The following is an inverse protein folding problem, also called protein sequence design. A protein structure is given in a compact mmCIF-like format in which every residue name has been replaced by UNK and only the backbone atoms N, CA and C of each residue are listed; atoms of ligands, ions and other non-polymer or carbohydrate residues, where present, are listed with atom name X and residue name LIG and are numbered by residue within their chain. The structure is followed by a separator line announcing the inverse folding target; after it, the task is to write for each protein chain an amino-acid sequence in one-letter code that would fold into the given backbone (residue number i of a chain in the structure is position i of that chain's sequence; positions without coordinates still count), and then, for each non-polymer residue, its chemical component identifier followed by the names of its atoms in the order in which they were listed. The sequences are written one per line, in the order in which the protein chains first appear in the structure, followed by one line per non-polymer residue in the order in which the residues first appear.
data_IF_786138239768
#
_entry.id   IF_786138239768
#
_cell.length_a   1.000
_cell.length_b   1.000
_cell.length_c   1.000
_cell.angle_alpha   90.00
_cell.angle_beta   90.00
_cell.angle_gamma   90.00
#
_symmetry.space_group_name_H-M   'P 1'
#
loop_
_entity.id
_entity.type
_entity.pdbx_description
1 polymer ?
#
# COMPACT_ATOMS: atom_id res chain seq x y z
N UNK A 1 17.33 8.19 10.34
CA UNK A 1 15.33 7.30 9.86
C UNK A 1 16.16 6.41 8.91
N UNK A 2 16.20 5.31 8.98
CA UNK A 2 15.81 4.29 8.45
C UNK A 2 14.28 3.87 7.66
N UNK A 3 14.03 3.68 6.39
CA UNK A 3 12.78 3.02 6.18
C UNK A 3 12.46 1.63 6.31
N UNK A 4 13.63 1.24 6.73
CA UNK A 4 13.10 -0.65 6.77
C UNK A 4 12.57 -0.64 8.41
N UNK A 5 11.20 -1.53 8.36
CA UNK A 5 10.24 -1.54 9.09
C UNK A 5 8.60 -1.59 8.39
N UNK A 6 8.14 -0.67 9.57
CA UNK A 6 6.25 -1.23 8.85
C UNK A 6 5.97 -0.13 8.96
N UNK A 7 5.08 0.14 8.09
CA UNK A 7 4.71 1.32 7.49
C UNK A 7 3.02 1.42 7.46
N UNK A 8 2.46 1.77 8.70
CA UNK A 8 0.51 1.44 8.76
C UNK A 8 0.31 3.21 7.43
N UNK A 9 -1.43 2.36 7.31
CA UNK A 9 -1.78 3.84 6.36
C UNK A 9 -2.66 4.28 7.27
N UNK A 10 -2.35 5.76 7.10
CA UNK A 10 -3.62 6.91 8.45
C UNK A 10 -4.38 7.35 7.80
N UNK A 11 -3.96 7.90 6.04
CA UNK A 11 -5.16 8.67 5.45
C UNK A 11 -4.69 8.13 4.13
N UNK A 12 -6.00 8.30 3.49
CA UNK A 12 -6.46 7.74 1.95
C UNK A 12 -7.04 8.13 1.35
N UNK A 13 -6.88 8.85 -0.04
CA UNK A 13 -8.07 9.27 -1.04
C UNK A 13 -8.73 8.78 -1.16
N UNK A 14 -10.15 9.20 -0.95
CA UNK A 14 -11.57 8.99 -1.11
C UNK A 14 -12.28 10.06 -2.11
N UNK A 15 -13.03 9.41 -2.92
CA UNK A 15 -14.26 10.35 -3.84
C UNK A 15 -15.72 10.80 -2.86
N UNK A 16 -15.50 12.48 -2.48
CA UNK A 16 -16.71 12.90 -2.40
C UNK A 16 -17.71 12.60 -2.72
N UNK A 17 -19.19 13.05 -2.54
CA UNK A 17 -20.05 13.58 -3.44
C UNK A 17 -20.43 13.78 -4.44
N UNK A 18 -19.58 14.80 -4.63
CA UNK A 18 -19.30 15.43 -5.82
C UNK A 18 -18.41 15.18 -6.99
N UNK A 19 -17.47 13.55 -6.27
CA UNK A 19 -16.39 13.18 -6.99
C UNK A 19 -14.96 13.82 -7.27
N UNK A 20 -15.08 14.06 -6.23
CA UNK A 20 -13.67 15.34 -5.84
C UNK A 20 -12.63 14.41 -5.09
N UNK A 21 -11.72 14.54 -5.49
CA UNK A 21 -10.44 13.46 -4.42
C UNK A 21 -10.43 14.56 -2.87
N UNK A 22 -10.00 13.58 -2.12
CA UNK A 22 -10.02 14.10 -0.51
C UNK A 22 -9.16 12.93 -0.10
N UNK A 23 -8.49 14.11 1.16
CA UNK A 23 -7.59 12.88 1.94
C UNK A 23 -8.94 12.62 3.20
N UNK A 24 -8.85 11.42 3.68
CA UNK A 24 -9.86 10.96 4.95
C UNK A 24 -8.56 10.08 6.04
N UNK A 25 -9.21 10.33 7.14
CA UNK A 25 -8.44 9.36 8.23
C UNK A 25 -8.98 8.26 7.71
N UNK A 26 -8.02 6.80 7.63
CA UNK A 26 -7.93 5.73 7.34
C UNK A 26 -9.71 4.93 8.33
N UNK A 27 -9.34 5.33 9.76
CA UNK A 27 -10.45 4.98 10.77
C UNK A 27 -11.99 5.63 10.13
N UNK A 28 -12.19 6.46 9.56
CA UNK A 28 -13.45 6.72 8.97
C UNK A 28 -13.81 6.42 7.90
N UNK A 29 -13.10 5.92 6.71
CA UNK A 29 -13.09 4.80 5.99
C UNK A 29 -13.35 3.59 5.97
N UNK A 30 -12.57 3.11 7.05
CA UNK A 30 -12.99 1.39 7.24
C UNK A 30 -14.33 1.86 8.43
N UNK A 31 -15.00 2.73 8.64
CA UNK A 31 -16.19 2.64 9.34
C UNK A 31 -17.24 2.82 8.30
N UNK A 32 -17.07 2.87 7.02
CA UNK A 32 -18.02 3.51 6.26
C UNK A 32 -18.91 1.92 6.19
N UNK A 33 -20.07 1.66 6.29
CA UNK A 33 -21.30 0.38 6.38
C UNK A 33 -21.41 -0.31 4.66
N UNK A 34 -20.80 0.80 3.68
CA UNK A 34 -21.28 0.60 2.04
C UNK A 34 -19.85 -0.15 1.70
N UNK A 35 -18.47 -0.11 2.26
CA UNK A 35 -17.47 -0.36 2.19
C UNK A 35 -17.42 -1.56 1.46
N UNK A 36 -17.24 -2.08 0.55
CA UNK A 36 -17.07 -3.84 0.79
C UNK A 36 -15.53 -4.46 1.13
N UNK A 37 -15.95 -5.74 1.13
CA UNK A 37 -14.75 -6.36 2.11
C UNK A 37 -13.66 -6.68 1.16
N UNK A 38 -13.46 -6.39 -0.13
CA UNK A 38 -11.86 -6.63 -0.66
C UNK A 38 -11.18 -4.89 -0.53
N UNK A 39 -12.51 -3.84 -0.22
CA UNK A 39 -11.97 -2.66 0.11
C UNK A 39 -11.26 -2.27 1.40
N UNK A 40 -12.09 -3.47 2.31
CA UNK A 40 -11.33 -3.00 3.68
C UNK A 40 -10.31 -4.38 4.00
N UNK A 41 -9.85 -4.73 2.42
CA UNK A 41 -8.77 -5.73 2.75
C UNK A 41 -7.20 -4.60 2.35
N UNK A 42 -7.62 -3.94 1.54
CA UNK A 42 -6.71 -3.17 0.66
C UNK A 42 -6.59 -1.63 2.35
N UNK A 43 -7.62 -1.45 2.42
CA UNK A 43 -7.74 -0.30 3.64
C UNK A 43 -6.83 -0.84 4.64
N UNK A 44 -7.11 -2.16 5.34
CA UNK A 44 -6.12 -2.20 6.20
C UNK A 44 -5.16 -2.82 6.31
N UNK A 45 -4.52 -2.62 5.17
CA UNK A 45 -2.94 -3.26 5.11
C UNK A 45 -1.89 -1.97 4.96
N UNK A 46 -0.68 -2.89 5.33
CA UNK A 46 0.31 -1.96 5.64
C UNK A 46 1.43 -2.00 4.62
N UNK A 47 2.67 -1.12 4.90
CA UNK A 47 3.70 -1.60 4.09
C UNK A 47 5.02 -2.15 4.89
N UNK A 48 5.42 -3.22 4.57
CA UNK A 48 6.94 -3.41 5.04
C UNK A 48 7.89 -3.06 4.32
N UNK A 49 9.24 -2.31 4.68
CA UNK A 49 10.17 -1.64 3.82
C UNK A 49 11.28 -2.92 4.34
N UNK A 50 11.85 -3.79 3.28
CA UNK A 50 12.72 -4.53 3.68
C UNK A 50 14.26 -4.02 3.52
N UNK A 51 15.25 -4.73 4.35
CA UNK A 51 16.37 -4.11 3.95
C UNK A 51 17.16 -4.77 2.69
N UNK A 52 16.34 -5.69 1.88
CA UNK A 52 16.95 -6.14 0.59
C UNK A 52 16.12 -5.10 -0.45
N UNK A 53 15.34 -3.82 0.02
CA UNK A 53 15.10 -3.41 -1.13
C UNK A 53 13.69 -3.29 -1.75
N UNK A 54 12.92 -4.16 -0.82
CA UNK A 54 11.36 -4.74 -1.37
C UNK A 54 10.74 -4.14 -0.74
N UNK A 55 9.38 -3.69 -1.23
CA UNK A 55 8.29 -3.13 -0.54
C UNK A 55 7.09 -4.05 -0.50
N UNK A 56 6.29 -4.57 0.43
CA UNK A 56 5.34 -5.56 0.62
C UNK A 56 4.28 -4.97 1.31
N UNK A 57 3.51 -4.78 0.34
CA UNK A 57 2.23 -4.42 1.01
C UNK A 57 0.90 -5.67 1.46
N UNK A 58 0.97 -5.74 2.59
CA UNK A 58 0.34 -6.90 3.45
C UNK A 58 -0.65 -6.43 4.29
N UNK A 59 -1.99 -7.12 4.30
CA UNK A 59 -2.90 -6.81 4.85
C UNK A 59 -3.13 -8.34 5.79
N UNK A 60 -3.62 -8.20 7.14
CA UNK A 60 -3.92 -8.85 8.33
C UNK A 60 -5.08 -10.02 7.33
N UNK A 61 -4.96 -10.86 7.78
CA UNK A 61 -6.53 -12.11 7.36
C UNK A 61 -7.29 -11.84 8.21
N UNK A 62 -8.92 -11.35 7.25
CA UNK A 62 -9.78 -10.93 8.17
C UNK A 62 -10.55 -12.21 8.55
N UNK A 63 -10.77 -12.29 9.89
CA UNK A 63 -11.13 -13.46 10.55
C UNK A 63 -12.25 -14.01 10.53
N UNK A 64 -13.42 -13.05 9.91
CA UNK A 64 -14.58 -14.44 9.07
C UNK A 64 -14.22 -14.75 8.17
N UNK A 65 -13.09 -14.67 7.03
CA UNK A 65 -12.59 -15.72 6.20
C UNK A 65 -12.43 -17.00 7.00
N UNK A 66 -12.60 -18.32 6.22
CA UNK A 66 -12.49 -19.64 5.96
C UNK A 66 -11.53 -20.01 6.16
N UNK A 67 -10.59 -21.16 6.57
CA UNK A 67 -9.41 -21.59 5.49
C UNK A 67 -9.40 -21.79 4.42
N UNK A 68 -10.76 -22.15 3.61
CA UNK A 68 -11.61 -22.98 2.57
C UNK A 68 -11.19 -21.45 1.68
N UNK A 69 -12.19 -20.32 1.85
CA UNK A 69 -11.88 -18.93 1.33
C UNK A 69 -10.51 -18.68 0.83
N UNK A 70 -9.62 -18.71 1.82
CA UNK A 70 -8.14 -18.19 1.58
C UNK A 70 -7.65 -19.11 0.87
N UNK A 71 -7.45 -21.10 0.96
CA UNK A 71 -6.95 -21.70 -0.13
C UNK A 71 -7.63 -21.02 -1.57
N UNK A 72 -8.92 -20.68 -1.43
CA UNK A 72 -9.54 -20.64 -2.48
C UNK A 72 -8.59 -19.37 -3.42
N UNK A 73 -8.77 -18.42 -2.70
CA UNK A 73 -8.24 -16.55 -3.40
C UNK A 73 -6.51 -16.92 -3.76
N UNK A 74 -5.78 -17.73 -2.95
CA UNK A 74 -4.40 -18.22 -3.44
C UNK A 74 -4.24 -19.36 -4.65
N UNK A 75 -5.06 -20.04 -4.60
CA UNK A 75 -5.35 -20.73 -5.63
C UNK A 75 -5.56 -20.17 -6.91
N UNK A 76 -6.74 -19.47 -6.80
CA UNK A 76 -6.95 -18.29 -8.23
C UNK A 76 -5.83 -17.30 -8.45
N UNK A 77 -4.58 -17.27 -7.80
CA UNK A 77 -3.56 -16.86 -7.84
C UNK A 77 -3.97 -14.73 -7.88
N UNK A 78 -5.21 -14.69 -7.08
CA UNK A 78 -5.43 -13.05 -6.47
C UNK A 78 -4.57 -12.54 -5.38
N UNK A 79 -4.60 -13.40 -4.92
CA UNK A 79 -3.49 -13.01 -3.46
C UNK A 79 -2.53 -14.10 -2.86
N UNK A 80 -1.29 -13.69 -1.94
CA UNK A 80 0.07 -14.82 -1.94
C UNK A 80 -0.57 -15.08 -0.64
N UNK A 81 -0.03 -15.91 0.32
CA UNK A 81 -0.44 -15.51 2.00
C UNK A 81 1.75 -15.42 2.11
N UNK A 82 1.99 -14.69 3.01
CA UNK A 82 3.34 -14.04 3.08
C UNK A 82 3.57 -13.86 4.96
N UNK A 83 4.52 -15.36 5.24
CA UNK A 83 4.23 -15.08 6.55
C UNK A 83 3.27 -14.37 7.89
N UNK A 84 1.37 -14.97 7.41
CA UNK A 84 0.22 -15.31 8.18
C UNK A 84 -0.10 -13.65 7.15
N UNK A 85 0.36 -13.39 6.95
CA UNK A 85 -0.47 -12.28 6.00
C UNK A 85 -1.42 -12.21 4.58
N UNK A 86 -1.48 -11.52 3.92
CA UNK A 86 -2.31 -11.74 2.54
C UNK A 86 -1.03 -11.08 2.07
N UNK A 87 -0.66 -11.13 0.72
CA UNK A 87 0.68 -10.14 0.49
C UNK A 87 -0.70 -9.63 -1.13
N UNK A 88 -0.41 -8.30 -1.15
CA UNK A 88 -1.44 -7.30 -2.00
C UNK A 88 -0.45 -6.96 -3.13
N UNK A 89 0.56 -6.99 -3.11
CA UNK A 89 1.56 -6.36 -3.93
C UNK A 89 2.69 -6.36 -3.43
N UNK A 90 4.15 -6.58 -4.53
CA UNK A 90 5.03 -5.96 -3.99
C UNK A 90 6.08 -4.76 -4.68
N UNK A 91 6.53 -4.23 -4.39
CA UNK A 91 7.31 -3.02 -4.89
C UNK A 91 8.82 -2.87 -4.18
N UNK A 92 9.36 -1.93 -5.24
CA UNK A 92 10.62 -1.91 -5.07
C UNK A 92 11.09 -0.47 -4.26
N UNK A 93 11.93 -0.49 -3.29
CA UNK A 93 12.64 1.10 -2.79
C UNK A 93 14.13 1.03 -2.95
N UNK A 94 14.82 2.36 -3.01
CA UNK A 94 15.90 2.39 -2.62
C UNK A 94 16.36 3.77 -2.67
N UNK A 95 17.41 4.34 -1.97
CA UNK A 95 18.40 5.58 -1.77
C UNK A 95 19.29 5.64 -2.58
N UNK A 96 19.56 6.93 -2.82
CA UNK A 96 20.15 7.59 -3.64
C UNK A 96 20.38 9.05 -3.22
N UNK A 97 21.85 9.41 -3.00
CA UNK A 97 21.77 10.86 -3.09
C UNK A 97 21.57 11.48 -1.73
N UNK A 98 20.56 10.61 -0.82
CA UNK A 98 20.65 10.78 0.89
C UNK A 98 18.51 10.91 0.70
N UNK A 99 17.99 10.44 -0.57
CA UNK A 99 16.90 11.07 -0.98
C UNK A 99 16.19 9.43 -0.91
N UNK A 100 14.92 9.01 -0.39
CA UNK A 100 14.21 7.57 -1.08
C UNK A 100 13.45 7.52 -2.38
N UNK A 101 13.76 6.78 -2.84
CA UNK A 101 12.76 6.07 -3.80
C UNK A 101 12.02 5.07 -3.87
N UNK A 102 10.57 5.14 -5.01
CA UNK A 102 10.01 4.24 -4.77
C UNK A 102 9.73 3.32 -6.40
N UNK A 103 9.39 2.23 -6.58
CA UNK A 103 9.39 1.88 -7.76
C UNK A 103 7.89 1.48 -7.81
N UNK A 104 7.01 1.60 -8.32
CA UNK A 104 5.67 1.55 -8.81
C UNK A 104 5.61 0.36 -9.75
N UNK A 105 6.36 -0.11 -10.79
CA UNK A 105 6.45 -1.15 -11.15
C UNK A 105 5.73 -1.03 -12.86
N UNK A 106 5.10 0.11 -12.77
CA UNK A 106 4.11 1.00 -13.69
C UNK A 106 4.96 2.02 -14.93
N UNK A 107 5.24 1.10 -16.04
CA UNK A 107 5.87 1.99 -17.08
C UNK A 107 5.24 2.56 -18.19
N UNK A 108 5.40 3.95 -18.49
CA UNK A 108 4.80 4.58 -19.24
C UNK A 108 5.27 5.11 -20.40
N UNK A 109 5.10 5.61 -21.43
CA UNK A 109 5.33 6.49 -22.50
C UNK A 109 4.68 7.76 -22.57
N UNK A 110 5.58 9.23 -22.60
CA UNK A 110 5.31 10.50 -22.75
C UNK A 110 5.74 10.71 -24.02
N UNK A 111 4.98 11.29 -24.69
CA UNK A 111 5.41 12.06 -26.07
C UNK A 111 6.68 11.10 -26.39
N UNK A 112 6.58 9.80 -26.45
CA UNK A 112 7.10 8.78 -27.21
C UNK A 112 8.21 8.52 -26.50
N UNK A 113 8.75 8.99 -25.22
CA UNK A 113 9.82 8.68 -24.63
C UNK A 113 9.10 7.86 -23.29
N UNK A 114 10.45 6.82 -22.81
CA UNK A 114 9.77 6.03 -21.97
C UNK A 114 10.04 6.70 -20.39
N UNK A 115 9.14 6.21 -19.33
CA UNK A 115 9.18 7.29 -17.94
C UNK A 115 9.37 6.19 -17.06
N UNK A 116 10.33 6.49 -16.51
CA UNK A 116 10.97 5.79 -15.23
C UNK A 116 9.96 6.08 -14.21
N UNK A 117 9.85 4.75 -13.84
CA UNK A 117 8.64 4.25 -13.15
C UNK A 117 8.96 4.07 -11.42
N UNK A 118 10.34 4.61 -11.32
CA UNK A 118 11.11 5.41 -9.92
C UNK A 118 10.64 7.06 -9.98
N UNK A 119 9.96 6.91 -8.17
CA UNK A 119 8.96 8.10 -7.49
C UNK A 119 9.78 8.35 -7.18
N UNK A 120 10.35 9.67 -6.49
CA UNK A 120 11.08 10.33 -4.98
C UNK A 120 9.70 9.97 -3.72
N UNK A 121 10.23 9.48 -2.71
CA UNK A 121 9.21 9.30 -1.58
C UNK A 121 9.68 10.52 -0.94
N UNK A 122 8.68 11.61 -0.45
CA UNK A 122 8.69 12.85 0.01
C UNK A 122 8.26 12.29 1.84
N UNK A 123 8.82 12.59 2.73
CA UNK A 123 8.80 12.60 3.87
C UNK A 123 8.79 13.81 4.42
N UNK A 124 7.65 13.79 5.48
CA UNK A 124 7.11 15.26 5.91
C UNK A 124 6.58 14.80 7.55
N UNK A 125 7.67 15.03 8.45
CA UNK A 125 7.10 15.19 9.58
C UNK A 125 6.32 13.39 9.73
N UNK A 126 7.67 12.53 9.47
CA UNK A 126 7.32 11.33 9.55
C UNK A 126 6.24 11.21 9.17
N UNK A 127 6.09 11.26 7.60
CA UNK A 127 4.61 10.70 7.57
C UNK A 127 4.99 10.80 5.64
N UNK A 128 4.79 9.48 4.83
CA UNK A 128 5.36 9.12 3.57
C UNK A 128 4.05 9.09 3.04
N UNK A 129 3.93 9.75 2.23
CA UNK A 129 2.81 9.95 0.88
C UNK A 129 3.11 8.97 -0.47
N UNK A 130 2.11 8.03 -0.99
CA UNK A 130 2.53 7.23 -1.64
C UNK A 130 1.64 6.91 -1.92
N UNK A 131 1.45 7.27 -3.46
CA UNK A 131 0.61 6.97 -4.11
C UNK A 131 -0.73 7.53 -4.00
N UNK A 132 -1.62 6.95 -3.10
CA UNK A 132 -3.01 7.15 -2.30
C UNK A 132 -3.34 7.50 -0.94
N UNK A 133 -2.52 7.22 -0.68
CA UNK A 133 -2.38 6.84 0.89
C UNK A 133 -0.74 7.27 1.55
N UNK A 134 -1.56 7.59 2.63
CA UNK A 134 0.32 8.67 3.99
C UNK A 134 -0.24 7.47 4.46
N UNK A 135 1.24 6.91 4.86
CA UNK A 135 1.94 6.08 5.70
C UNK A 135 2.72 6.69 7.06
N UNK A 136 2.42 5.45 7.81
CA UNK A 136 3.63 6.57 9.13
C UNK A 136 4.22 5.21 9.41
N UNK A 137 5.06 5.11 10.44
CA UNK A 137 5.76 4.32 10.85
C UNK A 137 5.85 3.43 12.18
N UNK A 138 4.97 2.28 11.92
CA UNK A 138 4.40 1.22 13.42
C UNK A 138 5.54 0.69 14.14
N UNK A 139 5.44 1.83 15.24
CA UNK A 139 6.81 1.61 16.24
C UNK A 139 5.98 0.52 17.48
#
# INVERSE_FOLDING_TARGET
MSLVGRWKIVEAIHFNEKFEPEWAPIEEILADEELEPEDKIVYSSFMDFTEDGRVLNLSPIPEDLSQEEIDEVVENGEYELYDGYIKLAEYSWKTENGKYYFDTHIKGEVLGEEVSSWAELKIVDGVIEIMTVRVVKDE
#
